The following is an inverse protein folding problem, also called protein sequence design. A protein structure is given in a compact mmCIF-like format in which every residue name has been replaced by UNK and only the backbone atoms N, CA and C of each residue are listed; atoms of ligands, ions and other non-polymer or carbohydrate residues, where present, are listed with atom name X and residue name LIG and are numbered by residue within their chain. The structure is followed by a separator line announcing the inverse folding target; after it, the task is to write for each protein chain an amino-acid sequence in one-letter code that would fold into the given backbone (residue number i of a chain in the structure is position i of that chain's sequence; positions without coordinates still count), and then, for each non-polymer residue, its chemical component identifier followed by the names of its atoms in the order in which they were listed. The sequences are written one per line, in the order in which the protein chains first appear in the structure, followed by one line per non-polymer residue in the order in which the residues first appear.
data_IF_570204422093
#
_entry.id   IF_570204422093
#
_cell.length_a   1.000
_cell.length_b   1.000
_cell.length_c   1.000
_cell.angle_alpha   90.00
_cell.angle_beta   90.00
_cell.angle_gamma   90.00
#
_symmetry.space_group_name_H-M   'P 1'
#
loop_
_entity.id
_entity.type
_entity.pdbx_description
1 polymer ?
#
# COMPACT_ATOMS: atom_id res chain seq x y z
N UNK A 1 -17.19 -6.74 11.00
CA UNK A 1 -16.14 -5.97 11.21
C UNK A 1 -14.79 -7.08 11.68
N UNK A 2 -14.48 -8.54 11.56
CA UNK A 2 -13.80 -9.07 12.27
C UNK A 2 -12.65 -9.91 12.01
N UNK A 3 -12.29 -9.58 10.56
CA UNK A 3 -11.52 -10.44 9.39
C UNK A 3 -10.18 -9.63 9.91
N UNK A 4 -10.33 -8.22 10.07
CA UNK A 4 -9.40 -7.12 10.06
C UNK A 4 -8.56 -7.13 11.44
N UNK A 5 -9.52 -6.80 12.63
CA UNK A 5 -8.96 -6.61 13.71
C UNK A 5 -7.76 -7.69 14.70
N UNK A 6 -8.41 -9.21 14.41
CA UNK A 6 -7.28 -10.27 14.76
C UNK A 6 -6.30 -10.30 14.61
N UNK A 7 -5.48 -10.05 13.22
CA UNK A 7 -4.07 -9.69 12.64
C UNK A 7 -3.53 -8.20 13.41
N UNK A 8 -4.34 -7.23 12.84
CA UNK A 8 -3.78 -6.19 13.51
C UNK A 8 -3.59 -5.72 15.10
N UNK A 9 -4.75 -6.08 15.82
CA UNK A 9 -4.29 -6.65 16.99
C UNK A 9 -3.16 -7.47 17.47
N UNK A 10 -2.52 -7.97 17.17
CA UNK A 10 -1.93 -9.01 17.14
C UNK A 10 0.01 -8.50 17.14
N UNK A 11 -0.66 -7.43 15.65
CA UNK A 11 0.63 -6.34 15.38
C UNK A 11 1.37 -5.19 16.31
N UNK A 12 -0.16 -4.99 16.66
CA UNK A 12 -0.50 -3.51 17.87
C UNK A 12 0.17 -4.24 19.35
N UNK A 13 0.50 -5.60 19.00
CA UNK A 13 0.91 -6.02 20.92
C UNK A 13 -0.39 -5.47 21.92
N UNK A 14 -1.99 -5.56 21.56
CA UNK A 14 -2.47 -5.34 22.57
C UNK A 14 -2.84 -4.01 23.31
N UNK A 15 -2.46 -2.93 22.36
CA UNK A 15 -2.00 -1.02 22.36
C UNK A 15 -4.03 -0.48 22.07
N UNK A 16 -4.73 -0.64 23.07
CA UNK A 16 -6.16 -0.05 23.22
C UNK A 16 -5.97 1.08 23.73
N UNK A 17 -6.20 2.27 23.20
CA UNK A 17 -6.23 3.39 23.48
C UNK A 17 -7.40 4.00 24.13
N UNK A 18 -8.53 3.18 23.35
CA UNK A 18 -9.96 3.84 23.50
C UNK A 18 -10.20 4.16 25.26
N UNK A 19 -9.94 3.75 25.99
CA UNK A 19 -9.54 4.13 27.75
C UNK A 19 -9.57 4.94 28.00
N UNK A 20 -8.44 5.54 26.81
CA UNK A 20 -8.34 7.24 27.28
C UNK A 20 -8.86 8.49 27.23
N UNK A 21 -9.75 8.90 28.26
CA UNK A 21 -10.68 10.25 28.49
C UNK A 21 -9.92 11.08 29.52
N UNK A 22 -10.17 12.22 29.06
CA UNK A 22 -10.24 13.49 30.08
C UNK A 22 -10.92 13.57 30.80
N UNK A 23 -11.43 13.72 32.01
CA UNK A 23 -12.84 14.09 32.58
C UNK A 23 -12.56 15.79 32.68
N UNK A 24 -13.41 15.99 31.94
CA UNK A 24 -13.52 17.42 32.41
C UNK A 24 -14.53 18.19 33.22
N UNK A 25 -15.55 17.55 33.55
CA UNK A 25 -16.33 18.11 34.81
C UNK A 25 -17.13 16.38 35.09
N UNK A 26 -16.32 15.74 36.43
CA UNK A 26 -17.24 15.03 36.89
C UNK A 26 -18.32 14.69 37.42
N UNK A 27 -18.74 13.60 36.78
CA UNK A 27 -20.60 13.70 36.92
C UNK A 27 -20.79 13.55 38.78
N UNK A 28 -22.03 14.22 38.81
CA UNK A 28 -22.52 14.97 39.97
C UNK A 28 -23.93 14.01 40.08
N UNK A 29 -24.34 13.11 40.56
CA UNK A 29 -25.42 12.14 40.97
C UNK A 29 -26.16 13.64 41.55
N UNK A 30 -25.87 14.38 42.45
CA UNK A 30 -27.09 15.26 43.41
C UNK A 30 -27.97 16.24 42.67
N UNK A 31 -27.40 16.31 41.34
CA UNK A 31 -27.69 17.84 40.75
C UNK A 31 -27.81 17.51 39.14
N UNK A 32 -27.99 15.90 38.71
CA UNK A 32 -28.32 15.17 37.66
C UNK A 32 -27.27 15.81 36.41
N UNK A 33 -26.11 15.75 36.44
CA UNK A 33 -24.89 16.32 35.53
C UNK A 33 -24.55 15.30 35.17
N UNK A 34 -24.32 15.44 33.92
CA UNK A 34 -23.49 14.24 33.16
C UNK A 34 -22.11 14.28 33.48
N UNK A 35 -21.49 13.15 33.41
CA UNK A 35 -19.61 13.69 33.16
C UNK A 35 -19.67 13.85 31.61
N UNK A 36 -18.92 15.17 31.52
CA UNK A 36 -18.44 15.54 30.13
C UNK A 36 -16.94 14.88 30.30
N UNK A 37 -16.82 13.92 29.24
CA UNK A 37 -15.73 13.62 29.23
C UNK A 37 -14.88 13.64 27.29
N UNK A 38 -13.95 14.22 27.39
CA UNK A 38 -13.27 13.98 26.38
C UNK A 38 -12.29 13.01 25.95
N UNK A 39 -12.98 11.69 25.21
CA UNK A 39 -12.38 10.34 25.15
C UNK A 39 -11.39 10.63 23.44
N UNK A 40 -10.36 11.40 23.98
CA UNK A 40 -9.43 11.59 22.83
C UNK A 40 -8.45 10.35 22.61
N UNK A 41 -9.00 9.27 22.89
CA UNK A 41 -8.25 7.83 22.81
C UNK A 41 -8.79 7.33 22.01
N UNK A 42 -9.78 7.50 21.49
CA UNK A 42 -10.51 7.00 20.34
C UNK A 42 -10.30 7.37 19.11
N UNK A 43 -9.97 8.97 19.57
CA UNK A 43 -9.22 9.65 18.07
C UNK A 43 -7.81 9.24 17.78
N UNK A 44 -7.12 8.91 18.38
CA UNK A 44 -5.49 8.93 18.54
C UNK A 44 -5.91 7.00 18.10
N UNK A 45 -6.95 6.38 18.66
CA UNK A 45 -7.01 4.79 18.32
C UNK A 45 -7.65 4.77 16.16
N UNK A 46 -8.19 5.53 16.33
CA UNK A 46 -8.65 6.32 14.63
C UNK A 46 -7.34 6.57 13.83
N UNK A 47 -6.96 7.10 14.70
CA UNK A 47 -6.00 8.02 13.70
C UNK A 47 -4.23 6.44 13.17
N UNK A 48 -4.39 5.61 14.17
CA UNK A 48 -3.45 4.94 14.34
C UNK A 48 -3.85 3.77 13.41
N UNK A 49 -5.06 3.61 13.20
CA UNK A 49 -5.82 2.37 12.50
C UNK A 49 -5.76 3.17 10.96
N UNK A 50 -5.79 4.01 10.79
CA UNK A 50 -6.12 4.65 9.47
C UNK A 50 -4.59 4.43 8.89
N UNK A 51 -3.27 5.00 9.70
CA UNK A 51 -1.82 4.99 9.09
C UNK A 51 -1.53 3.26 9.16
N UNK A 52 -2.09 2.75 10.30
CA UNK A 52 -1.62 0.97 9.77
C UNK A 52 -2.36 0.36 8.46
N UNK A 53 -3.81 0.80 8.33
CA UNK A 53 -4.57 0.83 6.83
C UNK A 53 -3.58 0.75 5.65
N UNK A 54 -2.98 2.26 5.80
CA UNK A 54 -2.35 2.78 5.12
C UNK A 54 -1.07 2.48 4.94
N UNK A 55 -0.33 1.69 5.79
CA UNK A 55 0.69 0.95 5.57
C UNK A 55 0.60 -0.15 5.34
N UNK A 56 -0.48 -1.02 5.53
CA UNK A 56 -0.58 -2.27 4.91
C UNK A 56 -0.66 -2.58 3.07
N UNK A 57 -2.08 -1.34 2.99
CA UNK A 57 -1.77 -1.14 1.41
C UNK A 57 -0.83 -1.14 0.55
N UNK A 58 -0.16 0.27 1.09
CA UNK A 58 1.54 0.79 0.90
C UNK A 58 2.01 -0.50 0.61
N UNK A 59 2.41 -1.25 1.88
CA UNK A 59 3.41 -2.27 1.38
C UNK A 59 2.43 -3.33 0.45
N UNK A 60 1.20 -3.87 -0.20
CA UNK A 60 0.75 -4.40 -0.73
C UNK A 60 1.12 -4.14 -2.23
N UNK A 61 0.65 -2.61 -2.38
CA UNK A 61 1.19 -2.12 -3.83
C UNK A 61 2.74 -2.05 -3.88
N UNK A 62 3.55 -1.59 -3.16
CA UNK A 62 5.03 -1.85 -3.09
C UNK A 62 5.25 -3.53 -3.38
N UNK A 63 4.51 -4.36 -3.01
CA UNK A 63 4.73 -5.82 -3.19
C UNK A 63 4.69 -6.63 -4.29
N UNK A 64 3.30 -5.83 -4.85
CA UNK A 64 2.74 -6.23 -6.44
C UNK A 64 3.55 -5.64 -7.33
N UNK A 65 4.38 -4.34 -7.39
CA UNK A 65 5.11 -3.70 -8.24
C UNK A 65 6.38 -4.26 -8.24
N UNK A 66 6.79 -4.90 -7.10
CA UNK A 66 8.13 -5.06 -7.38
C UNK A 66 8.48 -6.51 -7.59
N UNK A 67 7.02 -7.58 -7.54
CA UNK A 67 6.81 -8.81 -8.26
C UNK A 67 6.73 -8.82 -9.47
N UNK A 68 5.82 -7.83 -9.97
CA UNK A 68 5.65 -7.73 -11.33
C UNK A 68 7.05 -7.19 -12.18
N UNK A 69 8.01 -5.78 -11.46
CA UNK A 69 9.14 -5.76 -12.26
C UNK A 69 10.55 -7.11 -11.98
N UNK A 70 10.33 -7.92 -11.39
CA UNK A 70 11.18 -9.19 -11.02
C UNK A 70 10.36 -9.88 -12.27
N UNK A 71 9.23 -10.39 -12.49
CA UNK A 71 8.48 -11.19 -13.27
C UNK A 71 8.76 -10.38 -14.39
N UNK A 72 8.68 -9.13 -15.33
CA UNK A 72 8.72 -8.63 -16.15
C UNK A 72 10.35 -8.28 -16.40
N UNK A 73 11.47 -7.99 -15.95
CA UNK A 73 12.84 -8.23 -15.71
C UNK A 73 13.55 -8.97 -15.90
N UNK A 74 12.79 -10.34 -16.09
CA UNK A 74 13.89 -12.03 -16.30
C UNK A 74 13.08 -11.82 -17.45
N UNK A 75 11.67 -11.50 -18.02
CA UNK A 75 11.75 -11.51 -19.76
C UNK A 75 12.70 -10.68 -20.86
N UNK A 76 12.99 -9.28 -20.18
CA UNK A 76 13.70 -8.48 -20.97
C UNK A 76 15.30 -9.10 -20.95
N UNK A 77 15.65 -10.10 -20.35
CA UNK A 77 17.05 -10.93 -20.22
C UNK A 77 16.89 -11.73 -21.46
N UNK A 78 15.96 -12.04 -21.89
CA UNK A 78 16.07 -13.12 -22.67
C UNK A 78 15.99 -13.21 -24.47
N UNK A 79 15.32 -11.96 -24.92
CA UNK A 79 15.53 -11.72 -25.92
C UNK A 79 16.38 -10.68 -26.72
N UNK A 80 17.38 -10.11 -27.13
CA UNK A 80 17.62 -8.81 -28.02
C UNK A 80 16.56 -8.28 -28.50
N UNK A 81 16.46 -7.28 -28.43
CA UNK A 81 15.39 -5.96 -29.35
C UNK A 81 15.34 -6.57 -30.72
N UNK A 82 14.06 -7.11 -31.22
CA UNK A 82 13.81 -7.65 -32.31
C UNK A 82 14.23 -6.50 -33.36
N UNK A 83 15.50 -6.13 -34.40
CA UNK A 83 15.56 -4.87 -35.28
C UNK A 83 14.13 -4.39 -35.79
N UNK A 84 14.27 -2.91 -35.69
CA UNK A 84 13.26 -2.52 -36.12
C UNK A 84 12.89 -3.08 -37.49
N UNK A 85 11.82 -2.44 -38.10
CA UNK A 85 10.99 -3.18 -38.88
C UNK A 85 11.47 -2.32 -40.15
N UNK A 86 12.55 -0.92 -39.72
CA UNK A 86 13.35 0.21 -40.66
C UNK A 86 14.97 -0.57 -40.68
N UNK A 87 14.95 -1.27 -39.82
CA UNK A 87 16.56 -2.12 -40.03
C UNK A 87 16.60 -3.85 -40.80
N UNK A 88 15.22 -4.08 -40.72
CA UNK A 88 15.01 -5.33 -41.14
C UNK A 88 14.48 -4.93 -42.90
N UNK A 89 13.89 -3.72 -43.18
CA UNK A 89 14.03 -3.76 -44.79
C UNK A 89 15.17 -2.83 -45.60
N UNK A 90 15.92 -2.41 -44.47
CA UNK A 90 17.50 -1.56 -44.78
C UNK A 90 18.05 -2.34 -45.16
N UNK A 91 18.56 -4.29 -44.43
CA UNK A 91 18.64 -5.24 -44.81
C UNK A 91 18.44 -5.95 -46.24
N UNK A 92 17.31 -6.14 -46.29
CA UNK A 92 16.52 -6.91 -47.69
C UNK A 92 17.08 -5.52 -48.65
N UNK A 93 17.00 -4.50 -48.69
CA UNK A 93 17.43 -3.66 -49.90
C UNK A 93 18.78 -3.74 -49.92
N UNK A 94 20.14 -4.08 -49.01
CA UNK A 94 21.29 -4.48 -49.11
C UNK A 94 21.71 -5.50 -50.07
N UNK A 95 20.74 -6.72 -49.18
CA UNK A 95 20.87 -7.90 -50.20
C UNK A 95 20.40 -8.10 -51.37
N UNK A 96 19.49 -6.93 -52.02
CA UNK A 96 18.95 -6.87 -53.25
C UNK A 96 19.62 -6.33 -54.29
N UNK A 97 20.47 -5.49 -53.39
CA UNK A 97 21.24 -4.53 -54.38
C UNK A 97 22.54 -5.27 -54.47
N UNK A 98 22.99 -6.36 -53.72
CA UNK A 98 24.66 -7.26 -53.76
C UNK A 98 24.08 -8.17 -55.24
N UNK A 99 23.25 -8.74 -55.18
CA UNK A 99 22.24 -9.06 -56.48
C UNK A 99 22.45 -8.93 -57.69
N UNK A 100 22.22 -7.69 -57.09
CA UNK A 100 22.01 -6.83 -58.84
C UNK A 100 23.49 -6.04 -59.18
N UNK A 101 24.53 -6.41 -58.36
CA UNK A 101 26.33 -5.98 -59.03
C UNK A 101 26.59 -7.50 -59.48
#
# INVERSE_FOLDING_TARGET
KDVIMPPIGKAMSGVDFSSLAYVLQSADPANNKEAITISYGVFINAVINFLVVAFAVFMLVKGINTARKRLEGEQEAATPPEPSDEVKLLTQIRDSLAHRA
#
